data_IF_992065122305
#
_entry.id   IF_992065122305
#
_cell.length_a   1.000
_cell.length_b   1.000
_cell.length_c   1.000
_cell.angle_alpha   90.00
_cell.angle_beta   90.00
_cell.angle_gamma   90.00
#
_symmetry.space_group_name_H-M   'P 1'
#
loop_
_entity.id
_entity.type
_entity.pdbx_description
1 polymer ?
#
# COMPACT_ATOMS: atom_id res chain seq x y z
N UNK A 1 18.35 -15.40 -17.36
CA UNK A 1 18.12 -15.26 -15.75
C UNK A 1 17.60 -13.89 -15.47
N UNK A 2 18.38 -12.54 -16.07
CA UNK A 2 17.89 -11.10 -15.88
C UNK A 2 16.53 -10.86 -16.33
N UNK A 3 16.72 -11.38 -17.99
CA UNK A 3 15.22 -11.01 -18.38
C UNK A 3 14.14 -11.58 -17.53
N UNK A 4 14.24 -13.12 -16.73
CA UNK A 4 13.34 -13.08 -16.00
C UNK A 4 12.69 -12.78 -14.49
N UNK A 5 13.77 -12.40 -14.05
CA UNK A 5 13.71 -11.51 -13.00
C UNK A 5 12.97 -9.78 -13.41
N UNK A 6 13.53 -9.37 -14.65
CA UNK A 6 12.86 -8.16 -15.35
C UNK A 6 11.74 -8.16 -15.36
N UNK A 7 10.31 -9.13 -15.82
CA UNK A 7 9.12 -9.59 -15.82
C UNK A 7 8.91 -9.89 -14.51
N UNK A 8 9.08 -10.52 -13.28
CA UNK A 8 8.54 -10.49 -12.38
C UNK A 8 8.80 -9.19 -11.34
N UNK A 9 9.76 -8.52 -11.89
CA UNK A 9 9.69 -7.19 -11.06
C UNK A 9 8.52 -6.21 -12.00
N UNK A 10 8.34 -6.48 -13.19
CA UNK A 10 7.34 -5.77 -14.10
C UNK A 10 5.96 -6.06 -13.48
N UNK A 11 5.78 -7.21 -13.23
CA UNK A 11 4.37 -7.57 -12.71
C UNK A 11 4.15 -7.34 -11.39
N UNK A 12 5.21 -6.89 -10.53
CA UNK A 12 5.22 -6.77 -8.84
C UNK A 12 4.81 -4.92 -9.19
N UNK A 13 5.73 -4.34 -9.92
CA UNK A 13 4.89 -3.01 -9.81
C UNK A 13 4.24 -2.57 -11.07
N UNK A 14 3.36 -3.46 -11.53
CA UNK A 14 1.68 -3.35 -11.46
C UNK A 14 1.13 -3.36 -10.91
N UNK A 15 0.84 -4.34 -10.53
CA UNK A 15 0.15 -4.97 -9.13
C UNK A 15 0.00 -3.94 -7.95
N UNK A 16 1.70 -3.47 -7.42
CA UNK A 16 1.33 -2.90 -6.78
C UNK A 16 0.69 -1.06 -7.25
N UNK A 17 1.16 -0.72 -8.19
CA UNK A 17 0.69 0.36 -8.65
C UNK A 17 -1.13 0.24 -8.53
N UNK A 18 -1.73 -1.06 -9.22
CA UNK A 18 -2.82 -1.21 -8.60
C UNK A 18 -3.66 -0.91 -7.04
N UNK A 19 -2.38 -1.53 -6.14
CA UNK A 19 -3.08 -1.94 -4.97
C UNK A 19 -2.84 -0.25 -4.29
N UNK A 20 -1.92 0.46 -4.98
CA UNK A 20 -2.13 1.75 -4.41
C UNK A 20 -3.26 2.95 -4.78
N UNK A 21 -3.69 2.51 -6.29
CA UNK A 21 -4.98 3.26 -6.35
C UNK A 21 -6.07 2.87 -5.78
N UNK A 22 -6.12 1.56 -5.57
CA UNK A 22 -7.24 1.00 -4.59
C UNK A 22 -7.32 1.56 -3.25
N UNK A 23 -5.90 1.50 -2.33
CA UNK A 23 -5.38 2.12 -1.12
C UNK A 23 -5.75 3.50 -1.15
N UNK A 24 -5.62 4.26 -2.10
CA UNK A 24 -5.68 5.91 -2.32
C UNK A 24 -7.52 6.12 -2.11
N UNK A 25 -7.89 5.16 -2.92
CA UNK A 25 -9.60 5.51 -2.60
C UNK A 25 -10.34 4.53 -1.62
N UNK A 26 -9.44 3.63 -0.57
CA UNK A 26 -9.97 3.63 0.21
C UNK A 26 -9.56 3.71 1.46
N UNK A 27 -8.68 4.62 1.45
CA UNK A 27 -8.21 5.61 2.81
C UNK A 27 -9.10 6.58 2.59
N UNK A 28 -9.31 7.65 1.16
CA UNK A 28 -10.30 8.60 1.03
C UNK A 28 -11.66 8.44 1.57
N UNK A 29 -12.12 7.15 1.49
CA UNK A 29 -13.55 6.74 2.12
C UNK A 29 -13.20 6.53 3.34
N UNK A 30 -12.21 6.10 3.68
CA UNK A 30 -12.18 5.85 5.53
C UNK A 30 -11.96 7.06 6.45
N UNK A 31 -11.64 8.30 5.55
CA UNK A 31 -11.12 8.96 6.03
C UNK A 31 -12.19 10.12 6.37
N UNK A 32 -13.07 10.24 5.14
CA UNK A 32 -14.58 10.98 4.96
C UNK A 32 -15.17 10.30 6.28
N UNK A 33 -15.33 8.52 6.33
CA UNK A 33 -16.00 8.24 7.75
C UNK A 33 -15.43 8.73 9.09
N UNK A 34 -14.09 8.95 9.09
CA UNK A 34 -13.20 9.24 10.64
C UNK A 34 -13.84 10.62 10.51
N UNK A 35 -14.06 11.34 9.77
CA UNK A 35 -14.22 12.68 9.59
C UNK A 35 -15.83 12.84 9.86
N UNK A 36 -16.98 12.66 9.32
CA UNK A 36 -18.32 12.81 9.39
C UNK A 36 -19.35 11.84 10.04
N UNK A 37 -18.53 10.51 10.46
CA UNK A 37 -19.68 9.25 11.55
C UNK A 37 -18.26 9.06 12.77
N UNK A 38 -17.43 10.03 13.08
CA UNK A 38 -16.61 9.94 14.11
C UNK A 38 -16.01 8.09 14.20
N UNK A 39 -16.06 7.83 13.25
CA UNK A 39 -15.46 6.15 13.20
C UNK A 39 -13.64 6.13 13.70
N UNK A 40 -13.42 5.48 14.80
CA UNK A 40 -12.08 5.31 15.44
C UNK A 40 -11.49 3.54 15.22
N UNK A 41 -11.71 3.00 14.33
CA UNK A 41 -11.22 1.95 13.61
C UNK A 41 -10.11 2.47 12.61
N UNK A 42 -9.08 1.62 12.95
CA UNK A 42 -7.56 1.87 12.26
C UNK A 42 -7.47 1.83 11.05
N UNK A 43 -7.87 2.62 9.51
CA UNK A 43 -7.12 1.72 8.39
C UNK A 43 -7.47 0.26 8.26
N UNK A 44 -6.44 -0.39 8.54
CA UNK A 44 -6.27 -1.99 8.39
C UNK A 44 -7.47 -2.79 8.86
N UNK A 45 -8.64 -2.12 9.84
CA UNK A 45 -9.46 -2.80 10.84
C UNK A 45 -10.49 -2.64 9.42
N UNK A 46 -10.50 -0.86 9.60
CA UNK A 46 -11.33 -0.91 8.51
C UNK A 46 -11.39 -1.24 7.31
N UNK A 47 -10.39 -1.29 6.80
CA UNK A 47 -10.54 -1.68 5.26
C UNK A 47 -10.85 -3.41 5.10
N UNK A 48 -10.60 -4.12 5.84
CA UNK A 48 -10.38 -5.35 6.12
C UNK A 48 -12.04 -6.05 6.17
N UNK A 49 -13.14 -4.97 6.78
CA UNK A 49 -14.39 -5.08 7.03
C UNK A 49 -15.10 -4.56 5.98
N UNK A 50 -15.05 -3.28 5.05
CA UNK A 50 -15.47 -2.02 4.14
C UNK A 50 -14.93 -2.32 3.10
N UNK A 51 -14.02 -2.53 2.22
CA UNK A 51 -13.22 -2.88 1.50
C UNK A 51 -12.57 -3.78 0.68
N UNK A 52 -13.68 -4.55 0.37
CA UNK A 52 -12.79 -6.58 0.17
C UNK A 52 -12.22 -6.10 -1.23
N UNK A 53 -12.23 -5.14 -2.50
CA UNK A 53 -11.43 -4.70 -3.54
C UNK A 53 -9.80 -4.79 -2.58
N UNK A 54 -9.74 -4.03 -1.82
CA UNK A 54 -8.37 -3.71 -1.32
C UNK A 54 -7.71 -4.86 -0.68
N UNK A 55 -8.41 -5.70 0.08
CA UNK A 55 -7.69 -6.72 0.56
C UNK A 55 -7.52 -7.59 -0.63
N UNK A 56 -8.20 -8.01 -1.66
CA UNK A 56 -7.63 -8.75 -2.63
C UNK A 56 -6.58 -8.43 -3.47
N UNK A 57 -6.57 -7.32 -3.84
CA UNK A 57 -5.24 -6.36 -4.17
C UNK A 57 -3.88 -6.68 -3.68
N UNK A 58 -4.34 -6.48 -2.47
CA UNK A 58 -2.86 -6.65 -1.43
C UNK A 58 -2.99 -7.81 -1.23
N UNK A 59 -3.51 -8.90 -1.42
CA UNK A 59 -3.26 -9.89 -1.14
C UNK A 59 -2.73 -10.56 -2.75
N UNK A 60 -2.74 -10.29 -4.06
CA UNK A 60 -2.18 -10.17 -5.20
C UNK A 60 -0.73 -9.73 -5.26
N UNK A 61 -0.75 -8.16 -4.44
CA UNK A 61 0.61 -7.84 -4.51
C UNK A 61 1.70 -8.80 -3.10
N UNK A 62 1.02 -8.93 -2.22
CA UNK A 62 2.25 -9.71 -1.11
C UNK A 62 2.93 -11.28 -2.02
N UNK A 63 1.78 -11.72 -2.87
CA UNK A 63 1.99 -12.65 -3.65
C UNK A 63 3.53 -12.58 -4.75
N UNK A 64 2.77 -11.42 -5.64
CA UNK A 64 4.18 -11.17 -6.62
C UNK A 64 5.04 -10.74 -5.92
N UNK A 65 5.29 -10.41 -4.52
CA UNK A 65 6.45 -9.88 -3.78
C UNK A 65 7.13 -11.28 -3.22
N UNK A 66 6.60 -11.55 -3.16
CA UNK A 66 7.32 -13.23 -2.50
C UNK A 66 7.63 -13.98 -3.61
N UNK A 67 7.52 -13.49 -5.36
CA UNK A 67 7.72 -14.37 -6.07
C UNK A 67 9.31 -13.29 -6.72
N UNK A 68 9.15 -11.84 -6.38
CA UNK A 68 10.24 -11.40 -6.65
C UNK A 68 11.26 -11.77 -5.75
N UNK A 69 11.03 -11.62 -4.64
CA UNK A 69 12.23 -12.23 -3.35
C UNK A 69 12.67 -13.55 -3.83
N UNK A 70 11.95 -14.35 -4.00
CA UNK A 70 12.49 -15.91 -4.40
C UNK A 70 13.22 -15.59 -5.34
N UNK A 71 13.15 -14.76 -6.60
CA UNK A 71 13.62 -14.88 -7.93
C UNK A 71 15.17 -13.80 -7.53
N UNK A 72 15.30 -12.58 -6.93
CA UNK A 72 16.39 -11.78 -6.36
C UNK A 72 17.23 -13.16 -5.63
N UNK A 73 16.79 -13.50 -4.71
CA UNK A 73 17.95 -14.31 -3.92
C UNK A 73 18.00 -15.41 -4.60
N UNK A 74 17.52 -16.29 -5.82
CA UNK A 74 17.83 -17.59 -6.65
C UNK A 74 19.02 -16.85 -7.53
N UNK A 75 18.99 -15.74 -7.72
CA UNK A 75 19.38 -15.08 -9.15
C UNK A 75 20.89 -13.96 -8.41
N UNK A 76 20.49 -13.66 -7.36
CA UNK A 76 21.79 -12.27 -6.66
C UNK A 76 22.03 -13.07 -5.48
N UNK A 77 22.10 -14.14 -5.08
CA UNK A 77 22.39 -14.93 -4.07
C UNK A 77 23.10 -14.18 -3.19
N UNK A 78 23.96 -14.06 -2.28
CA UNK A 78 24.07 -13.11 -0.51
C UNK A 78 23.90 -11.51 -1.06
N UNK A 79 24.23 -10.84 -1.97
CA UNK A 79 23.75 -10.00 -2.33
C UNK A 79 22.28 -9.69 -2.11
N UNK A 80 21.59 -10.69 -2.90
CA UNK A 80 20.02 -10.74 -2.82
C UNK A 80 19.82 -10.32 -1.84
N UNK A 81 20.24 -11.26 -0.46
CA UNK A 81 19.88 -10.71 0.87
C UNK A 81 19.63 -9.17 1.44
N UNK A 82 20.71 -8.81 0.94
CA UNK A 82 21.01 -7.17 1.57
C UNK A 82 20.14 -6.34 0.74
N UNK A 83 19.70 -7.05 -0.47
CA UNK A 83 18.39 -5.87 -1.25
C UNK A 83 17.26 -6.00 -0.67
N UNK A 84 17.36 -7.40 -0.34
CA UNK A 84 15.42 -7.65 0.56
C UNK A 84 15.20 -7.10 1.38
N UNK A 85 16.69 -6.80 2.51
CA UNK A 85 16.36 -6.13 3.90
C UNK A 85 16.20 -5.14 3.82
N UNK A 86 17.11 -3.92 2.78
CA UNK A 86 16.92 -2.74 2.72
C UNK A 86 15.69 -2.77 1.89
N UNK A 87 15.15 -3.19 1.25
CA UNK A 87 14.04 -2.94 0.59
C UNK A 87 12.45 -3.23 1.80
N UNK A 88 12.54 -3.99 3.29
CA UNK A 88 12.40 -3.92 4.30
C UNK A 88 12.28 -3.42 5.41
N UNK A 89 13.29 -2.54 5.13
CA UNK A 89 13.36 -1.91 6.23
C UNK A 89 12.45 -0.31 5.66
N UNK A 90 13.48 -0.31 4.67
CA UNK A 90 12.24 1.37 3.48
C UNK A 90 11.30 1.10 3.67
N UNK A 91 10.55 -0.08 3.57
CA UNK A 91 8.71 -0.20 3.64
C UNK A 91 8.32 -0.32 5.28
N UNK A 92 9.32 -0.66 5.93
CA UNK A 92 8.64 -0.54 7.50
C UNK A 92 8.85 1.06 8.21
N UNK A 93 9.54 1.46 7.38
CA UNK A 93 10.01 3.72 8.08
C UNK A 93 8.25 4.15 6.86
N UNK A 94 8.10 3.35 6.23
CA UNK A 94 6.99 3.96 5.25
C UNK A 94 5.74 3.66 6.01
N UNK A 95 5.42 2.33 6.08
CA UNK A 95 4.41 1.45 6.87
C UNK A 95 4.11 2.62 8.41
N UNK A 96 5.17 3.01 9.09
CA UNK A 96 5.12 3.61 10.37
C UNK A 96 4.95 4.88 10.72
N UNK A 97 5.32 5.70 9.07
CA UNK A 97 5.11 7.07 8.94
C UNK A 97 3.89 6.92 8.86
N UNK A 98 2.85 6.21 7.70
CA UNK A 98 1.66 6.05 7.62
C UNK A 98 0.72 6.11 8.65
N UNK A 99 0.99 5.25 9.65
CA UNK A 99 0.41 4.75 10.55
C UNK A 99 0.25 5.69 11.17
N UNK A 100 1.53 6.56 11.86
CA UNK A 100 1.48 7.80 12.71
C UNK A 100 0.56 9.18 12.37
N UNK A 101 0.21 9.07 10.96
CA UNK A 101 -0.33 10.10 10.31
C UNK A 101 -1.72 9.44 10.56
N UNK A 102 -2.48 8.14 9.90
CA UNK A 102 -3.38 8.06 10.34
C UNK A 102 -4.12 8.32 11.66
N UNK A 103 -3.05 7.75 13.03
CA UNK A 103 -3.64 7.90 14.14
C UNK A 103 -3.62 9.29 14.40
N UNK A 104 -2.96 10.36 13.85
CA UNK A 104 -3.04 11.59 13.96
C UNK A 104 -4.23 12.19 13.43
N UNK A 105 -4.47 11.58 12.61
CA UNK A 105 -6.25 11.44 12.12
C UNK A 105 -7.58 10.84 12.84
N UNK A 106 -7.56 9.83 13.45
CA UNK A 106 -7.88 9.31 14.02
C UNK A 106 -8.13 9.74 15.06
N UNK A 107 -7.72 10.70 16.10
CA UNK A 107 -7.41 11.50 17.31
C UNK A 107 -7.89 12.61 17.01
N UNK A 108 -7.86 13.51 16.13
CA UNK A 108 -8.65 14.56 15.78
C UNK A 108 -8.99 14.55 14.31
N UNK A 109 -10.09 14.26 14.11
CA UNK A 109 -10.43 14.34 12.59
C UNK A 109 -10.71 15.41 12.25
N UNK A 110 -10.81 16.40 12.30
CA UNK A 110 -10.42 18.34 12.16
C UNK A 110 -8.88 18.39 11.13
N UNK A 111 -8.19 17.56 11.66
CA UNK A 111 -6.94 17.29 11.14
C UNK A 111 -6.79 16.90 9.28
N UNK A 112 -8.13 16.21 9.13
CA UNK A 112 -8.53 15.94 7.78
C UNK A 112 -9.05 16.93 7.09
N UNK A 113 -7.84 16.99 6.15
CA UNK A 113 -8.11 18.12 5.12
C UNK A 113 -8.66 17.64 3.65
N UNK A 114 -8.79 18.74 2.89
CA UNK A 114 -9.94 18.43 1.60
C UNK A 114 -9.11 17.64 0.64
N UNK A 115 -7.92 17.50 0.78
CA UNK A 115 -6.63 16.88 0.14
C UNK A 115 -6.53 15.43 0.39
N UNK A 116 -6.48 14.96 1.50
CA UNK A 116 -6.98 13.46 2.18
C UNK A 116 -7.64 13.18 1.78
N UNK A 117 -9.03 13.73 1.11
CA UNK A 117 -10.24 13.13 0.85
C UNK A 117 -10.55 13.12 -0.58
N UNK A 118 -9.74 13.69 -1.31
CA UNK A 118 -9.45 13.86 -2.74
C UNK A 118 -7.97 13.22 -3.73
N UNK A 119 -7.00 12.21 -2.79
CA UNK A 119 -6.32 11.26 -3.24
C UNK A 119 -6.49 10.59 -4.13
N UNK A 120 -7.68 9.69 -3.91
CA UNK A 120 -8.35 8.41 -4.35
C UNK A 120 -9.29 8.93 -5.74
N UNK A 121 -9.38 10.63 -5.96
CA UNK A 121 -9.72 10.73 -7.43
C UNK A 121 -9.24 11.40 -8.65
N UNK A 122 -7.87 12.21 -8.35
CA UNK A 122 -7.05 12.84 -9.12
C UNK A 122 -6.30 11.47 -10.00
N UNK A 123 -6.87 10.44 -10.20
CA UNK A 123 -5.66 9.43 -10.67
C UNK A 123 -6.74 9.15 -11.98
N UNK A 124 -8.36 9.17 -12.03
CA UNK A 124 -9.17 8.78 -13.23
C UNK A 124 -9.36 9.59 -14.03
N UNK A 125 -8.67 11.10 -13.84
CA UNK A 125 -8.85 12.31 -15.05
C UNK A 125 -7.94 11.85 -15.73
N UNK A 126 -6.73 11.25 -15.76
CA UNK A 126 -5.46 11.37 -16.85
C UNK A 126 -5.08 10.28 -16.82
N UNK A 127 -6.07 9.27 -17.46
CA UNK A 127 -5.85 7.96 -18.42
C UNK A 127 -6.17 8.44 -19.50
#
# INVERSE_FOLDING_TARGET
MEAQLEMIEANLRAVTKQQDRVESRARSTWLSEVKNTEEKRTFATWAQLNYPEYMMVKQQRDSAQAQYDQAVFRIKGPEGQKILEEGRNARREADQKQQQLDKEKLEDPKKITEEDLTVGQREEEGE
#
